data_IF_948699924874
#
_entry.id   IF_948699924874
#
_cell.length_a   1.000
_cell.length_b   1.000
_cell.length_c   1.000
_cell.angle_alpha   90.00
_cell.angle_beta   90.00
_cell.angle_gamma   90.00
#
_symmetry.space_group_name_H-M   'P 1'
#
loop_
_entity.id
_entity.type
_entity.pdbx_description
1 polymer ?
#
# COMPACT_ATOMS: atom_id res chain seq x y z
N UNK A 1 5.71 1.70 6.26
CA UNK A 1 5.44 2.37 7.06
C UNK A 1 4.58 2.23 7.67
N UNK A 2 3.36 1.82 7.03
CA UNK A 2 2.20 1.47 7.81
C UNK A 2 1.64 0.27 8.74
N UNK A 3 3.09 -1.05 7.88
CA UNK A 3 3.30 -1.95 8.37
C UNK A 3 4.15 -1.54 9.97
N UNK A 4 4.85 -0.68 9.68
CA UNK A 4 5.87 -0.57 11.00
C UNK A 4 4.89 0.01 11.97
N UNK A 5 4.50 1.43 11.76
CA UNK A 5 3.44 1.67 12.21
C UNK A 5 2.61 0.62 13.18
N UNK A 6 1.80 -0.10 12.36
CA UNK A 6 1.18 -1.10 13.05
C UNK A 6 1.24 -1.80 13.81
N UNK A 7 2.69 -2.23 14.07
CA UNK A 7 3.72 -2.99 14.69
C UNK A 7 4.06 -2.49 15.96
N UNK A 8 4.30 -1.17 15.84
CA UNK A 8 5.17 -0.38 17.11
C UNK A 8 3.87 -0.20 18.23
N UNK A 9 2.78 0.08 17.45
CA UNK A 9 1.13 0.69 17.90
C UNK A 9 0.48 -0.51 18.44
N UNK A 10 0.00 -1.75 18.12
CA UNK A 10 -0.83 -3.11 17.85
C UNK A 10 -0.95 -2.91 19.19
N UNK A 11 -0.17 -2.55 20.52
CA UNK A 11 -0.90 -2.92 21.79
C UNK A 11 -1.88 -1.99 22.01
N UNK A 12 -1.90 -0.68 21.59
CA UNK A 12 -2.58 0.50 21.86
C UNK A 12 -4.27 0.00 21.11
N UNK A 13 -3.70 -0.72 20.09
CA UNK A 13 -4.85 -1.26 18.81
C UNK A 13 -6.37 -1.94 19.66
N UNK A 14 -5.77 -2.69 21.01
CA UNK A 14 -6.68 -4.08 21.54
C UNK A 14 -7.19 -3.55 22.72
N UNK A 15 -7.28 -2.39 22.78
CA UNK A 15 -8.51 -1.90 24.02
C UNK A 15 -9.28 -0.43 23.11
N UNK A 16 -10.79 -0.69 23.70
CA UNK A 16 -11.94 0.23 22.77
C UNK A 16 -11.23 1.88 22.60
N UNK A 17 -11.00 2.10 23.91
CA UNK A 17 -10.35 3.49 24.21
C UNK A 17 -8.99 3.78 23.24
N UNK A 18 -8.23 2.68 23.43
CA UNK A 18 -6.90 2.92 22.73
C UNK A 18 -7.21 2.83 20.89
N UNK A 19 -8.27 2.48 20.29
CA UNK A 19 -8.43 2.63 18.99
C UNK A 19 -8.53 4.03 18.31
N UNK A 20 -9.56 4.85 19.59
CA UNK A 20 -9.82 6.44 19.02
C UNK A 20 -8.53 6.85 18.97
N UNK A 21 -7.39 6.73 19.72
CA UNK A 21 -6.08 7.44 19.58
C UNK A 21 -5.35 7.28 18.80
N UNK A 22 -5.68 5.65 18.12
CA UNK A 22 -4.53 5.07 17.42
C UNK A 22 -4.71 5.63 15.52
N UNK A 23 -5.72 5.12 15.25
CA UNK A 23 -6.08 5.85 13.82
C UNK A 23 -5.67 7.06 13.66
N UNK A 24 -6.27 8.12 13.87
CA UNK A 24 -5.79 9.58 14.04
C UNK A 24 -4.26 9.86 13.95
N UNK A 25 -3.46 9.35 14.98
CA UNK A 25 -2.05 9.27 15.52
C UNK A 25 -1.38 8.72 14.28
N UNK A 26 -1.94 7.59 13.71
CA UNK A 26 -0.94 6.95 12.87
C UNK A 26 -1.39 7.75 11.18
N UNK A 27 -2.99 8.18 11.02
CA UNK A 27 -2.88 9.18 10.32
C UNK A 27 -1.94 10.81 10.17
N UNK A 28 -2.14 11.23 11.57
CA UNK A 28 -1.07 12.02 11.56
C UNK A 28 1.10 12.03 10.88
N UNK A 29 0.87 10.44 11.51
CA UNK A 29 2.54 9.84 11.00
C UNK A 29 2.64 9.95 9.79
N UNK A 30 1.30 9.50 8.69
CA UNK A 30 1.57 9.25 7.47
C UNK A 30 1.69 10.70 6.70
N UNK A 31 0.86 11.50 7.12
CA UNK A 31 0.93 12.62 6.66
C UNK A 31 2.35 13.31 6.51
N UNK A 32 2.77 13.52 8.36
CA UNK A 32 3.60 14.34 8.94
C UNK A 32 5.12 14.02 7.69
N UNK A 33 5.41 12.22 7.15
CA UNK A 33 6.23 11.90 6.28
C UNK A 33 5.74 12.62 5.01
N UNK A 34 4.61 12.08 4.62
CA UNK A 34 4.55 12.86 3.07
C UNK A 34 4.86 14.47 2.83
N UNK A 35 5.10 15.28 4.25
CA UNK A 35 5.41 16.19 4.42
C UNK A 35 6.70 16.30 4.46
N UNK A 36 7.71 15.80 4.99
CA UNK A 36 9.29 15.59 5.33
C UNK A 36 9.83 14.85 3.67
N UNK A 37 8.68 14.02 2.75
CA UNK A 37 9.61 13.52 2.11
C UNK A 37 9.56 14.23 0.94
N UNK A 38 8.71 16.03 0.62
CA UNK A 38 8.69 17.13 -0.11
C UNK A 38 7.92 16.72 -1.16
N UNK A 39 5.97 15.98 -0.32
CA UNK A 39 4.86 15.83 -0.68
C UNK A 39 4.91 15.11 -2.37
N UNK A 40 6.07 14.72 -2.92
CA UNK A 40 6.09 14.14 -3.75
C UNK A 40 4.15 13.25 -4.60
N UNK A 41 3.94 13.90 -5.86
CA UNK A 41 2.48 13.02 -6.22
C UNK A 41 2.53 11.75 -6.32
N UNK A 42 3.41 10.66 -5.72
CA UNK A 42 3.44 9.29 -5.72
C UNK A 42 3.17 9.14 -4.13
N UNK A 43 3.40 10.13 -3.66
CA UNK A 43 3.72 9.97 -1.95
C UNK A 43 2.56 10.45 -1.21
N UNK A 44 1.51 11.66 -2.10
CA UNK A 44 0.35 12.06 -1.68
C UNK A 44 -0.85 11.34 -2.07
N UNK A 45 -0.80 10.53 -3.05
CA UNK A 45 -1.57 9.75 -3.68
C UNK A 45 -1.60 8.34 -2.37
N UNK A 46 -0.66 7.52 -2.40
CA UNK A 46 -0.45 6.72 -1.59
C UNK A 46 -1.19 6.93 0.28
N UNK A 47 -0.33 8.10 0.53
CA UNK A 47 -1.05 8.38 2.06
C UNK A 47 -2.28 9.05 1.90
N UNK A 48 -3.23 9.58 0.57
CA UNK A 48 -4.50 9.62 1.14
C UNK A 48 -5.49 8.13 0.77
N UNK A 49 -5.14 7.37 0.01
CA UNK A 49 -5.21 5.62 0.16
C UNK A 49 -5.02 5.32 1.03
N UNK A 50 -4.36 5.10 1.89
CA UNK A 50 -3.60 4.90 2.91
C UNK A 50 -4.81 5.53 3.93
N UNK A 51 -5.11 6.65 4.37
CA UNK A 51 -5.67 7.60 5.61
C UNK A 51 -7.33 7.07 4.77
N UNK A 52 -8.14 6.85 3.97
CA UNK A 52 -9.27 6.38 3.75
C UNK A 52 -9.46 4.80 4.48
N UNK A 53 -8.61 4.16 3.80
CA UNK A 53 -8.33 3.31 4.07
C UNK A 53 -8.52 2.70 5.66
N UNK A 54 -7.54 4.01 6.53
CA UNK A 54 -7.86 3.79 7.77
C UNK A 54 -9.00 4.35 8.57
N UNK A 55 -9.64 5.23 8.25
CA UNK A 55 -11.30 5.65 8.19
C UNK A 55 -12.00 4.44 8.04
N UNK A 56 -12.23 4.03 6.90
CA UNK A 56 -13.19 2.61 6.56
C UNK A 56 -13.08 1.37 7.71
N UNK A 57 -11.67 1.80 8.62
CA UNK A 57 -10.85 0.05 9.34
C UNK A 57 -11.85 0.92 10.56
N UNK A 58 -11.99 2.30 10.57
CA UNK A 58 -12.03 2.56 12.18
C UNK A 58 -13.65 2.74 12.35
N UNK A 59 -14.40 3.26 11.13
CA UNK A 59 -15.82 3.28 11.02
C UNK A 59 -16.62 1.13 11.00
N UNK A 60 -15.51 0.44 11.06
CA UNK A 60 -15.76 -1.21 10.86
C UNK A 60 -16.85 -1.18 9.82
N UNK A 61 -16.06 -0.40 8.77
CA UNK A 61 -16.97 -0.80 7.64
C UNK A 61 -17.01 -2.47 6.82
N UNK A 62 -17.64 -3.09 6.16
CA UNK A 62 -17.76 -4.63 5.37
C UNK A 62 -16.90 -4.08 4.44
N UNK A 63 -16.39 -3.31 3.69
CA UNK A 63 -16.31 -3.42 2.25
C UNK A 63 -14.92 -2.26 2.49
N UNK A 64 -14.17 -2.67 2.90
CA UNK A 64 -12.76 -1.61 3.23
C UNK A 64 -11.93 -1.44 1.74
N UNK A 65 -11.81 -2.01 0.83
CA UNK A 65 -11.34 -1.84 -0.14
C UNK A 65 -11.78 -1.02 -0.99
N UNK A 66 -12.97 -1.48 -1.57
CA UNK A 66 -13.45 -0.66 -2.94
C UNK A 66 -13.84 1.07 -2.28
N UNK A 67 -14.69 0.56 -1.10
CA UNK A 67 -14.77 1.89 -0.86
C UNK A 67 -13.77 3.25 -0.31
N UNK A 68 -12.69 2.79 0.43
CA UNK A 68 -11.83 3.65 0.64
C UNK A 68 -10.77 3.59 -0.73
N UNK A 69 -11.31 2.81 -2.02
CA UNK A 69 -10.45 3.60 -3.27
C UNK A 69 -10.71 4.77 -3.47
N UNK A 70 -12.43 4.49 -3.75
CA UNK A 70 -13.18 5.39 -4.92
C UNK A 70 -13.42 7.08 -3.48
N UNK A 71 -13.58 6.73 -2.36
CA UNK A 71 -13.23 7.64 -1.43
C UNK A 71 -11.31 8.48 -1.50
N UNK A 72 -10.92 7.85 -1.95
CA UNK A 72 -9.71 8.20 -1.81
C UNK A 72 -9.18 9.15 -3.78
N UNK A 73 -9.57 8.66 -4.40
CA UNK A 73 -9.93 9.04 -5.78
C UNK A 73 -10.79 10.01 -5.29
N UNK A 74 -11.71 9.98 -5.19
CA UNK A 74 -12.54 11.34 -5.28
C UNK A 74 -11.87 12.97 -4.49
N UNK A 75 -11.29 12.27 -3.28
CA UNK A 75 -10.49 13.45 -2.79
C UNK A 75 -9.34 13.90 -3.51
N UNK A 76 -8.39 12.93 -4.42
CA UNK A 76 -7.40 13.29 -5.20
C UNK A 76 -8.05 14.27 -6.26
N UNK A 77 -9.23 13.84 -6.82
CA UNK A 77 -9.82 14.90 -7.75
C UNK A 77 -10.47 15.89 -7.69
N UNK A 78 -10.80 15.88 -6.49
CA UNK A 78 -11.54 17.87 -5.65
C UNK A 78 -10.27 18.60 -5.62
N UNK A 79 -8.81 18.00 -5.06
CA UNK A 79 -8.01 19.01 -5.06
C UNK A 79 -6.93 19.14 -6.64
N UNK A 80 -6.90 18.42 -7.36
CA UNK A 80 -6.94 18.58 -8.74
C UNK A 80 -7.43 17.56 -9.45
N UNK A 81 -8.05 18.34 -10.35
CA UNK A 81 -9.19 17.66 -11.33
C UNK A 81 -8.18 17.13 -12.69
N UNK A 82 -7.36 17.57 -13.02
CA UNK A 82 -6.05 16.75 -13.90
C UNK A 82 -5.38 16.18 -13.52
N UNK A 83 -5.35 15.55 -12.39
CA UNK A 83 -4.94 14.17 -12.28
C UNK A 83 -5.16 13.08 -12.71
N UNK A 84 -6.26 13.05 -13.09
CA UNK A 84 -6.94 11.99 -14.16
C UNK A 84 -6.08 11.22 -14.46
N UNK A 85 -5.44 12.35 -15.74
CA UNK A 85 -4.88 12.57 -17.12
C UNK A 85 -3.33 12.07 -16.56
N UNK A 86 -3.18 12.01 -15.50
CA UNK A 86 -1.97 11.25 -14.90
C UNK A 86 -1.69 10.08 -14.91
N UNK A 87 -0.93 9.22 -15.77
CA UNK A 87 -0.55 8.07 -15.97
C UNK A 87 0.28 7.43 -14.49
N UNK A 88 0.46 8.17 -13.81
CA UNK A 88 1.00 7.62 -12.35
C UNK A 88 -0.21 7.29 -11.59
N UNK A 89 -1.53 8.25 -11.31
CA UNK A 89 -2.68 8.21 -10.81
C UNK A 89 -3.61 7.19 -11.27
N UNK A 90 -3.23 6.69 -12.74
CA UNK A 90 -3.89 5.20 -12.96
C UNK A 90 -3.75 4.41 -12.47
N UNK A 91 -2.14 4.16 -12.96
CA UNK A 91 -1.54 2.86 -12.60
C UNK A 91 -2.00 2.54 -11.21
N UNK A 92 -1.68 3.30 -10.45
CA UNK A 92 -1.70 2.92 -9.07
C UNK A 92 -3.37 2.87 -8.52
N UNK A 93 -4.36 3.50 -9.29
CA UNK A 93 -5.75 2.85 -8.91
C UNK A 93 -6.01 1.72 -9.24
N UNK A 94 -5.69 1.31 -10.57
CA UNK A 94 -5.92 -0.10 -11.14
C UNK A 94 -4.99 -1.18 -10.80
N UNK A 95 -4.08 -0.92 -10.02
CA UNK A 95 -3.00 -2.15 -9.27
C UNK A 95 -3.71 -1.89 -7.76
N UNK A 96 -4.26 -1.18 -7.10
CA UNK A 96 -4.86 -1.33 -5.86
C UNK A 96 -6.53 -2.11 -6.33
N UNK A 97 -7.22 -1.53 -7.06
CA UNK A 97 -8.01 -2.20 -7.74
C UNK A 97 -8.04 -3.68 -7.59
N UNK A 98 -6.95 -4.26 -8.57
CA UNK A 98 -6.49 -5.67 -9.15
C UNK A 98 -6.41 -6.13 -8.04
N UNK A 99 -5.57 -5.46 -6.70
CA UNK A 99 -5.50 -6.55 -5.92
C UNK A 99 -6.50 -6.38 -4.84
N UNK A 100 -7.63 -5.71 -4.57
CA UNK A 100 -8.61 -5.92 -4.04
C UNK A 100 -9.77 -7.53 -4.42
N UNK A 101 -9.39 -7.36 -6.47
CA UNK A 101 -10.24 -8.38 -6.67
C UNK A 101 -10.12 -9.62 -7.37
N UNK A 102 -8.77 -9.36 -8.00
CA UNK A 102 -7.96 -10.56 -8.29
C UNK A 102 -7.03 -11.30 -7.52
N UNK A 103 -6.19 -10.88 -5.88
CA UNK A 103 -5.61 -11.09 -5.04
C UNK A 103 -6.92 -12.62 -4.39
N UNK A 104 -7.98 -12.46 -4.08
CA UNK A 104 -8.10 -13.39 -3.14
C UNK A 104 -8.50 -14.86 -4.24
N UNK A 105 -9.45 -14.86 -5.39
CA UNK A 105 -9.28 -15.89 -6.43
C UNK A 105 -7.72 -16.91 -6.91
N UNK A 106 -6.65 -15.36 -7.06
CA UNK A 106 -5.26 -16.31 -7.20
C UNK A 106 -4.94 -17.11 -5.94
N UNK A 107 -5.17 -16.48 -4.92
CA UNK A 107 -4.62 -17.29 -3.78
C UNK A 107 -4.87 -18.32 -3.71
N UNK A 108 -6.85 -18.66 -4.01
CA UNK A 108 -7.27 -19.63 -3.56
C UNK A 108 -6.81 -20.96 -4.48
N UNK A 109 -6.34 -20.73 -5.59
CA UNK A 109 -5.82 -21.76 -6.68
C UNK A 109 -5.01 -22.62 -5.99
N UNK A 110 -3.89 -22.12 -5.37
CA UNK A 110 -2.84 -23.16 -4.94
C UNK A 110 -2.71 -22.61 -3.17
N UNK A 111 -2.74 -23.44 -2.38
CA UNK A 111 -2.22 -23.50 -0.91
C UNK A 111 -1.47 -24.05 -0.02
N UNK A 112 -0.02 -23.64 -0.35
CA UNK A 112 0.90 -24.93 -0.08
C UNK A 112 0.68 -24.86 1.34
N UNK A 113 1.00 -26.20 1.94
CA UNK A 113 1.69 -26.82 3.04
C UNK A 113 2.60 -25.74 3.96
N UNK A 114 3.78 -25.64 3.14
CA UNK A 114 4.52 -24.87 4.02
C UNK A 114 4.41 -23.11 4.33
N UNK A 115 4.58 -22.45 5.62
CA UNK A 115 4.79 -21.14 5.70
C UNK A 115 5.45 -20.29 4.76
N UNK A 116 6.79 -20.53 4.66
CA UNK A 116 7.20 -20.10 3.52
C UNK A 116 7.35 -20.02 2.32
N UNK A 117 6.55 -21.12 2.01
CA UNK A 117 6.14 -21.08 0.64
C UNK A 117 5.41 -20.33 0.16
N UNK A 118 3.80 -20.37 1.27
CA UNK A 118 2.28 -20.16 1.04
C UNK A 118 2.52 -18.05 1.47
N UNK A 119 3.95 -17.52 2.01
CA UNK A 119 3.90 -16.30 1.76
C UNK A 119 4.72 -15.73 0.45
N UNK A 120 5.85 -16.62 0.05
CA UNK A 120 5.83 -16.65 -1.27
C UNK A 120 5.31 -16.56 -2.81
N UNK A 121 4.09 -17.26 -2.48
CA UNK A 121 2.59 -17.41 -2.99
C UNK A 121 1.96 -16.17 -2.91
N UNK A 122 1.69 -15.90 -1.65
CA UNK A 122 0.48 -14.39 -1.57
C UNK A 122 1.56 -13.37 -2.18
N UNK A 123 2.62 -13.10 -1.96
CA UNK A 123 3.62 -11.96 -2.53
C UNK A 123 3.34 -12.12 -4.29
N UNK A 124 3.29 -12.91 -4.85
CA UNK A 124 3.47 -13.23 -6.49
C UNK A 124 1.95 -13.22 -6.91
N UNK A 125 0.51 -13.48 -5.84
CA UNK A 125 -0.58 -13.34 -6.19
C UNK A 125 -0.78 -11.70 -6.46
N UNK A 126 0.01 -10.84 -5.65
CA UNK A 126 -0.09 -9.70 -4.88
C UNK A 126 0.29 -8.86 -6.69
N UNK A 127 1.60 -9.28 -6.48
CA UNK A 127 2.23 -9.00 -7.70
C UNK A 127 1.20 -9.65 -9.29
N UNK A 128 1.02 -10.20 -9.50
CA UNK A 128 0.31 -10.65 -10.36
C UNK A 128 -1.00 -9.85 -10.97
N UNK A 129 -1.27 -9.69 -9.70
CA UNK A 129 -3.13 -9.43 -9.38
C UNK A 129 -2.76 -7.38 -9.75
N UNK A 130 -1.95 -6.66 -9.54
CA UNK A 130 -1.63 -5.75 -10.02
C UNK A 130 -1.15 -5.60 -11.13
N UNK A 131 -0.64 -6.28 -11.69
CA UNK A 131 0.40 -6.28 -13.32
C UNK A 131 -0.88 -6.65 -14.07
N UNK A 132 -1.57 -7.59 -13.97
CA UNK A 132 -2.81 -7.88 -15.01
C UNK A 132 -3.87 -6.93 -14.95
N UNK A 133 -4.29 -5.80 -13.99
CA UNK A 133 -4.79 -4.60 -14.25
C UNK A 133 -3.95 -3.79 -14.66
N UNK A 134 -2.95 -3.26 -14.31
CA UNK A 134 -1.69 -2.45 -14.48
C UNK A 134 -1.16 -1.97 -16.12
N UNK A 135 -1.14 -3.63 -16.84
CA UNK A 135 -0.87 -3.63 -18.12
C UNK A 135 -1.43 -2.45 -19.05
N UNK A 136 -2.95 -2.89 -19.14
CA UNK A 136 -3.07 -2.03 -20.30
C UNK A 136 -3.03 -0.66 -20.51
N UNK A 137 -2.50 -0.02 -19.25
CA UNK A 137 -2.40 1.45 -18.78
C UNK A 137 -1.06 1.54 -19.24
N UNK A 138 -0.33 0.52 -18.90
CA UNK A 138 1.64 0.57 -19.11
C UNK A 138 1.56 0.35 -20.48
N UNK A 139 0.74 -0.41 -21.16
CA UNK A 139 1.27 -0.42 -22.96
C UNK A 139 0.34 0.68 -23.75
N UNK A 140 -0.41 1.07 -23.21
CA UNK A 140 -0.96 2.08 -24.11
C UNK A 140 -0.16 3.50 -24.04
N UNK A 141 0.37 3.67 -22.63
CA UNK A 141 1.26 5.27 -22.02
C UNK A 141 2.63 4.80 -22.68
N UNK A 142 3.34 3.92 -22.09
CA UNK A 142 4.57 3.75 -22.40
C UNK A 142 5.04 2.49 -23.79
N UNK A 143 4.44 1.69 -24.33
CA UNK A 143 3.90 0.65 -24.88
C UNK A 143 5.10 -0.58 -24.81
N UNK A 144 5.67 -0.53 -23.54
CA UNK A 144 6.19 -1.70 -22.92
C UNK A 144 5.76 -2.37 -21.97
N UNK A 145 5.94 -3.82 -22.63
CA UNK A 145 5.79 -4.59 -21.16
C UNK A 145 7.06 -5.28 -20.48
N UNK A 146 6.36 -5.26 -19.17
CA UNK A 146 7.32 -5.36 -18.12
C UNK A 146 7.59 -6.92 -17.89
N UNK A 147 8.47 -7.66 -18.40
CA UNK A 147 8.60 -9.19 -18.65
C UNK A 147 9.41 -9.41 -17.32
N UNK A 148 10.48 -8.86 -16.79
CA UNK A 148 10.73 -9.16 -15.58
C UNK A 148 10.01 -8.78 -14.10
N UNK A 149 8.80 -8.16 -14.20
CA UNK A 149 8.12 -7.89 -13.05
C UNK A 149 7.73 -8.71 -11.78
N UNK A 150 7.83 -9.95 -12.19
CA UNK A 150 7.34 -11.07 -11.59
C UNK A 150 8.53 -11.40 -10.63
N UNK A 151 9.97 -11.63 -11.31
CA UNK A 151 11.30 -12.01 -10.52
C UNK A 151 11.57 -10.93 -9.93
N UNK A 152 11.87 -9.58 -10.34
CA UNK A 152 12.11 -8.47 -9.60
C UNK A 152 11.45 -8.21 -8.44
N UNK A 153 10.00 -7.95 -8.11
CA UNK A 153 8.61 -7.95 -7.16
C UNK A 153 9.29 -9.42 -6.37
N UNK A 154 9.47 -10.08 -6.67
CA UNK A 154 9.90 -11.48 -5.77
C UNK A 154 11.09 -11.19 -4.73
N UNK A 155 11.93 -10.31 -5.33
CA UNK A 155 13.27 -10.08 -4.97
C UNK A 155 13.23 -8.33 -4.33
N UNK A 156 12.67 -7.44 -4.94
CA UNK A 156 12.99 -6.13 -4.50
C UNK A 156 11.93 -6.05 -2.65
N UNK A 157 10.31 -6.68 -3.18
CA UNK A 157 9.52 -6.42 -1.88
C UNK A 157 10.23 -6.56 -0.68
N UNK A 158 10.89 -7.95 -0.58
CA UNK A 158 11.62 -8.75 0.77
C UNK A 158 12.92 -8.06 1.31
N UNK A 159 13.63 -7.49 -0.04
CA UNK A 159 14.66 -6.97 0.11
C UNK A 159 14.85 -5.56 0.64
N UNK A 160 13.53 -4.44 -0.13
CA UNK A 160 13.10 -3.20 0.44
C UNK A 160 12.81 -3.25 1.89
N UNK A 161 12.07 -4.42 2.55
CA UNK A 161 11.30 -4.30 3.55
C UNK A 161 12.47 -4.86 4.70
N UNK A 162 13.90 -5.40 4.65
CA UNK A 162 14.95 -5.65 4.80
C UNK A 162 15.93 -4.45 5.28
N UNK A 163 15.94 -3.32 4.35
CA UNK A 163 16.64 -2.27 4.15
C UNK A 163 15.98 -1.30 5.07
N UNK A 164 14.46 -1.24 4.46
CA UNK A 164 13.79 -0.06 5.89
C UNK A 164 14.34 -0.67 7.38
N UNK A 165 14.04 -2.08 8.04
CA UNK A 165 14.18 -2.30 9.19
C UNK A 165 15.64 -2.19 9.44
N UNK A 166 16.40 -2.73 8.83
CA UNK A 166 17.78 -2.03 9.28
C UNK A 166 18.14 -0.87 9.46
N UNK A 167 17.79 0.34 8.22
CA UNK A 167 17.51 1.65 8.26
C UNK A 167 17.35 2.26 9.79
N UNK A 168 16.02 1.81 10.41
CA UNK A 168 15.70 2.00 11.24
C UNK A 168 16.44 1.08 12.98
N UNK A 169 16.33 0.12 12.46
CA UNK A 169 17.74 -0.30 13.81
C UNK A 169 18.66 0.44 13.90
N UNK A 170 19.57 1.10 12.66
CA UNK A 170 20.49 2.10 12.67
C UNK A 170 20.48 3.37 13.42
N UNK A 171 18.90 4.03 12.74
CA UNK A 171 18.69 5.14 13.88
C UNK A 171 18.64 4.82 15.24
N UNK A 172 18.46 3.77 15.54
CA UNK A 172 18.38 3.66 17.05
C UNK A 172 19.39 3.23 17.81
N UNK A 173 20.23 2.58 17.09
CA UNK A 173 21.65 2.31 17.44
C UNK A 173 22.49 3.58 17.96
N UNK A 174 22.32 4.29 16.90
CA UNK A 174 23.61 4.98 16.39
C UNK A 174 22.54 6.99 16.99
N UNK A 175 22.55 6.87 18.59
CA UNK A 175 22.49 8.14 18.97
C UNK A 175 23.43 10.17 17.76
N UNK A 176 22.14 10.40 17.63
CA UNK A 176 22.66 11.62 16.77
C UNK A 176 23.22 12.73 17.49
N UNK A 177 24.60 12.89 16.99
CA UNK A 177 25.35 13.68 17.85
C UNK A 177 24.88 14.94 17.99
#
# INVERSE_FOLDING_TARGET
IYLLLGFIFKPLSNHKTGRHLYYPLVMSCVWCYAFIAGAAPSIVRASAMCMFFLIAKWIDRKNLGIGSLGASLFFLLMVNPFNIYEPGLQRSLFAVWGIIWLQQPILRLWVPGNWLFFKLWEVTCVSVAAQIMTLPVSLFYFGQFPNYFLIANLFVIPLTTACIYGCILQLLVTPVP
#
